data_IF_975144452005
#
_entry.id   IF_975144452005
#
_cell.length_a   1.000
_cell.length_b   1.000
_cell.length_c   1.000
_cell.angle_alpha   90.00
_cell.angle_beta   90.00
_cell.angle_gamma   90.00
#
_symmetry.space_group_name_H-M   'P 1'
#
loop_
_entity.id
_entity.type
_entity.pdbx_description
1 polymer ?
#
# COMPACT_ATOMS: atom_id res chain seq x y z
N UNK A 1 -65.83 -0.31 -35.56
CA UNK A 1 -66.28 0.83 -34.41
C UNK A 1 -65.34 0.49 -33.33
N UNK A 2 -64.11 1.53 -33.21
CA UNK A 2 -63.39 1.43 -31.64
C UNK A 2 -64.46 1.77 -30.47
N UNK A 3 -64.59 0.85 -29.59
CA UNK A 3 -65.21 0.71 -28.88
C UNK A 3 -64.35 1.02 -27.40
N UNK A 4 -65.04 2.55 -27.11
CA UNK A 4 -64.31 2.84 -25.94
C UNK A 4 -65.07 2.56 -25.06
N UNK A 5 -64.35 1.84 -23.85
CA UNK A 5 -65.19 1.59 -22.56
C UNK A 5 -64.21 2.57 -22.03
N UNK A 6 -64.35 3.93 -21.69
CA UNK A 6 -64.26 4.60 -20.73
C UNK A 6 -64.87 4.83 -19.54
N UNK A 7 -64.34 3.82 -18.69
CA UNK A 7 -65.00 4.09 -17.07
C UNK A 7 -64.52 5.03 -16.46
N UNK A 8 -65.54 5.94 -15.77
CA UNK A 8 -64.87 7.32 -15.60
C UNK A 8 -65.37 6.83 -13.63
N UNK A 9 -64.39 5.94 -13.46
CA UNK A 9 -64.26 6.34 -11.98
C UNK A 9 -62.94 7.32 -12.10
N UNK A 10 -62.94 8.42 -11.71
CA UNK A 10 -62.30 9.89 -11.34
C UNK A 10 -60.75 9.15 -10.21
N UNK A 11 -59.68 9.86 -11.49
CA UNK A 11 -58.25 9.65 -11.07
C UNK A 11 -57.98 10.71 -11.90
N UNK A 12 -58.21 12.18 -11.21
CA UNK A 12 -58.28 13.27 -11.39
C UNK A 12 -56.97 13.25 -12.28
N UNK A 13 -56.75 14.01 -13.83
CA UNK A 13 -56.05 14.04 -14.90
C UNK A 13 -54.46 14.94 -14.28
N UNK A 14 -54.64 15.57 -13.55
CA UNK A 14 -53.66 16.40 -12.95
C UNK A 14 -52.88 15.40 -11.49
N UNK A 15 -53.56 14.10 -10.99
CA UNK A 15 -52.79 13.62 -9.51
C UNK A 15 -52.39 12.65 -10.08
N UNK A 16 -53.39 11.72 -11.68
CA UNK A 16 -52.02 10.56 -12.69
C UNK A 16 -51.06 11.37 -12.71
N UNK A 17 -50.87 12.24 -13.56
CA UNK A 17 -49.92 13.16 -13.81
C UNK A 17 -48.26 13.34 -12.81
N UNK A 18 -49.36 14.14 -11.61
CA UNK A 18 -48.10 14.22 -10.13
C UNK A 18 -47.76 12.94 -9.81
N UNK A 19 -48.42 11.45 -9.68
CA UNK A 19 -47.90 10.30 -8.92
C UNK A 19 -47.07 9.79 -10.02
N UNK A 20 -47.01 9.68 -11.28
CA UNK A 20 -45.86 9.58 -12.44
C UNK A 20 -44.40 10.68 -12.22
N UNK A 21 -44.74 11.87 -11.83
CA UNK A 21 -43.65 12.83 -11.66
C UNK A 21 -42.96 12.31 -10.20
N UNK A 22 -43.71 11.89 -9.23
CA UNK A 22 -43.66 11.60 -7.94
C UNK A 22 -42.42 9.79 -8.14
N UNK A 23 -42.88 8.90 -8.95
CA UNK A 23 -42.48 8.06 -8.92
C UNK A 23 -41.02 8.30 -10.06
N UNK A 24 -40.80 8.87 -10.92
CA UNK A 24 -39.96 9.01 -11.80
C UNK A 24 -38.67 10.34 -10.99
N UNK A 25 -39.28 10.96 -9.62
CA UNK A 25 -38.59 11.71 -8.97
C UNK A 25 -37.96 10.62 -7.78
N UNK A 26 -38.28 9.78 -7.12
CA UNK A 26 -38.29 9.09 -6.54
C UNK A 26 -37.34 8.10 -7.02
N UNK A 27 -37.61 7.43 -7.99
CA UNK A 27 -36.52 6.49 -9.01
C UNK A 27 -35.21 6.66 -9.48
N UNK A 28 -35.57 8.38 -9.78
CA UNK A 28 -33.93 8.97 -9.79
C UNK A 28 -33.66 9.65 -8.90
N UNK A 29 -34.40 10.03 -7.66
CA UNK A 29 -33.47 10.27 -6.48
C UNK A 29 -32.77 8.82 -5.86
N UNK A 30 -33.53 7.53 -5.62
CA UNK A 30 -32.50 6.47 -5.15
C UNK A 30 -31.82 6.00 -6.33
N UNK A 31 -31.79 6.35 -7.67
CA UNK A 31 -31.01 5.84 -8.69
C UNK A 31 -29.39 6.64 -8.32
N UNK A 32 -29.85 8.39 -8.35
CA UNK A 32 -28.69 9.06 -7.73
C UNK A 32 -28.09 8.88 -6.00
N UNK A 33 -28.81 8.76 -5.40
CA UNK A 33 -28.04 8.25 -3.98
C UNK A 33 -27.37 6.47 -4.35
N UNK A 34 -27.73 5.32 -4.66
CA UNK A 34 -27.48 4.52 -4.96
C UNK A 34 -26.19 4.61 -5.73
N UNK A 35 -26.39 5.26 -7.15
CA UNK A 35 -24.72 6.55 -7.46
C UNK A 35 -23.92 7.11 -6.98
N UNK A 36 -24.35 7.78 -6.14
CA UNK A 36 -23.72 8.29 -5.11
C UNK A 36 -22.82 7.84 -3.91
N UNK A 37 -23.86 6.65 -3.43
CA UNK A 37 -23.06 5.46 -2.50
C UNK A 37 -22.51 4.37 -2.57
N UNK A 38 -22.70 3.76 -4.29
CA UNK A 38 -22.02 2.23 -4.82
C UNK A 38 -20.63 2.88 -5.56
N UNK A 39 -20.98 3.60 -6.19
CA UNK A 39 -19.42 4.12 -7.08
C UNK A 39 -18.49 4.81 -6.08
N UNK A 40 -18.38 5.27 -4.62
CA UNK A 40 -17.22 5.56 -4.00
C UNK A 40 -16.33 4.22 -4.00
N UNK A 41 -17.13 2.90 -3.63
CA UNK A 41 -15.97 1.89 -3.62
C UNK A 41 -15.65 1.52 -4.60
N UNK A 42 -16.07 1.83 -5.88
CA UNK A 42 -15.30 1.18 -7.66
C UNK A 42 -14.46 1.67 -7.21
N UNK A 43 -13.72 3.45 -7.55
CA UNK A 43 -12.50 3.79 -8.03
C UNK A 43 -11.41 3.61 -6.63
N UNK A 44 -11.95 3.62 -5.52
CA UNK A 44 -10.39 2.68 -4.59
C UNK A 44 -10.41 1.07 -4.55
N UNK A 45 -11.48 -0.20 -5.03
CA UNK A 45 -11.14 -0.82 -5.68
C UNK A 45 -10.24 -1.03 -6.79
N UNK A 46 -9.92 0.09 -8.00
CA UNK A 46 -8.69 -0.61 -8.81
C UNK A 46 -7.62 0.17 -8.31
N UNK A 47 -7.32 1.19 -7.29
CA UNK A 47 -6.21 1.51 -6.75
C UNK A 47 -5.28 0.48 -5.76
N UNK A 48 -5.97 0.16 -5.43
CA UNK A 48 -5.56 -0.86 -4.06
C UNK A 48 -4.61 -2.34 -4.42
N UNK A 49 -5.23 -2.75 -6.03
CA UNK A 49 -4.00 -4.15 -6.20
C UNK A 49 -2.87 -3.40 -7.14
N UNK A 50 -2.68 -2.18 -7.26
CA UNK A 50 -1.32 -1.76 -7.93
C UNK A 50 -0.57 -1.15 -6.82
N UNK A 51 -1.21 -0.87 -5.70
CA UNK A 51 -0.32 -0.87 -4.55
C UNK A 51 0.14 -2.05 -3.92
N UNK A 52 -1.05 -3.23 -3.58
CA UNK A 52 -0.64 -4.33 -3.38
C UNK A 52 0.84 -5.07 -4.16
N UNK A 53 0.72 -4.79 -5.66
CA UNK A 53 1.50 -4.93 -6.70
C UNK A 53 3.63 -4.54 -6.52
N UNK A 54 2.84 -3.10 -6.06
CA UNK A 54 4.11 -2.87 -5.56
C UNK A 54 4.70 -2.45 -4.03
N UNK A 55 4.35 -2.91 -3.56
CA UNK A 55 4.61 -3.45 -2.05
C UNK A 55 4.81 -5.20 -1.82
N UNK A 56 4.83 -5.85 -3.01
CA UNK A 56 5.18 -7.19 -3.07
C UNK A 56 6.51 -7.12 -3.92
N UNK A 57 6.41 -6.45 -5.30
CA UNK A 57 7.69 -6.24 -5.85
C UNK A 57 8.78 -5.38 -4.77
N UNK A 58 8.50 -4.35 -3.62
CA UNK A 58 9.18 -3.73 -2.94
C UNK A 58 10.07 -5.25 -1.78
N UNK A 59 9.07 -6.08 -1.06
CA UNK A 59 9.44 -7.05 -0.83
C UNK A 59 10.32 -8.21 -1.01
N UNK A 60 10.51 -8.60 -2.70
CA UNK A 60 11.48 -9.22 -3.26
C UNK A 60 12.59 -8.32 -3.57
N UNK A 61 12.53 -7.29 -3.17
CA UNK A 61 13.75 -6.49 -3.62
C UNK A 61 14.47 -6.29 -2.63
N UNK A 62 14.04 -6.35 -1.25
CA UNK A 62 14.48 -6.35 0.09
C UNK A 62 14.97 -7.27 0.34
N UNK A 63 14.71 -8.55 -0.21
CA UNK A 63 15.40 -10.06 -0.42
C UNK A 63 16.42 -10.13 -1.32
N UNK A 64 16.45 -9.83 -2.47
CA UNK A 64 17.45 -9.46 -3.12
C UNK A 64 18.64 -8.37 -2.67
N UNK A 65 18.03 -7.32 -2.30
CA UNK A 65 18.86 -6.56 -1.40
C UNK A 65 20.02 -6.93 0.10
N UNK A 66 19.49 -8.04 0.60
CA UNK A 66 19.75 -8.71 1.88
C UNK A 66 20.91 -9.77 1.14
N UNK A 67 20.55 -10.46 0.01
CA UNK A 67 21.22 -11.57 -0.51
C UNK A 67 22.33 -10.42 -1.36
N UNK A 68 22.52 -9.27 -1.82
CA UNK A 68 23.48 -8.66 -2.26
C UNK A 68 24.77 -8.38 -1.35
N UNK A 69 24.05 -8.55 0.03
CA UNK A 69 24.42 -7.80 1.32
C UNK A 69 26.02 -8.98 1.99
N UNK A 70 25.01 -9.81 1.60
CA UNK A 70 25.51 -11.47 2.05
C UNK A 70 26.34 -12.18 1.19
N UNK A 71 25.97 -12.22 -0.19
CA UNK A 71 26.47 -13.26 -1.00
C UNK A 71 26.83 -12.78 -1.60
N UNK A 72 27.36 -12.05 -2.13
CA UNK A 72 28.46 -11.20 -3.26
C UNK A 72 27.98 -10.07 -4.03
N UNK A 73 27.23 -9.51 -3.37
CA UNK A 73 26.54 -8.40 -4.66
C UNK A 73 25.17 -8.33 -5.30
N UNK A 74 24.52 -7.90 -6.08
CA UNK A 74 23.79 -7.82 -6.68
C UNK A 74 23.51 -7.98 -8.56
N UNK A 75 22.66 -8.51 -8.76
CA UNK A 75 22.46 -8.91 -10.18
C UNK A 75 21.60 -7.79 -10.95
N UNK A 76 22.60 -6.61 -11.15
CA UNK A 76 22.13 -5.38 -12.27
C UNK A 76 20.74 -5.94 -12.53
N UNK A 77 20.81 -7.26 -13.90
CA UNK A 77 19.89 -7.14 -14.94
C UNK A 77 18.35 -7.60 -13.90
N UNK A 78 18.31 -7.90 -12.67
CA UNK A 78 17.59 -8.82 -12.25
C UNK A 78 16.67 -7.58 -11.40
N UNK A 79 17.59 -6.83 -10.72
CA UNK A 79 17.40 -5.88 -9.95
C UNK A 79 16.69 -4.89 -11.01
N UNK A 80 17.11 -4.58 -11.67
CA UNK A 80 16.55 -3.43 -13.03
C UNK A 80 15.23 -3.88 -13.41
N UNK A 81 15.18 -5.32 -13.74
CA UNK A 81 13.53 -5.75 -14.04
C UNK A 81 12.85 -5.66 -12.97
N UNK A 82 12.85 -6.04 -11.74
CA UNK A 82 11.99 -5.88 -10.44
C UNK A 82 11.83 -4.26 -10.15
N UNK A 83 12.86 -3.56 -10.29
CA UNK A 83 12.57 -1.93 -9.73
C UNK A 83 11.47 -1.19 -10.70
N UNK A 84 11.68 -2.34 -12.12
CA UNK A 84 10.90 -1.20 -13.40
C UNK A 84 9.01 -2.06 -12.89
N UNK A 85 9.04 -3.08 -12.83
CA UNK A 85 7.56 -3.55 -12.19
C UNK A 85 7.26 -2.82 -11.29
N UNK A 86 8.05 -2.57 -10.13
CA UNK A 86 7.88 -1.92 -8.85
C UNK A 86 7.26 -0.74 -9.35
N UNK A 87 7.94 0.36 -10.04
CA UNK A 87 8.05 1.66 -10.15
C UNK A 87 6.56 1.61 -11.86
N UNK A 88 6.42 0.96 -12.37
CA UNK A 88 4.85 0.60 -13.12
C UNK A 88 3.60 0.85 -12.33
N UNK A 89 3.46 -0.18 -11.51
CA UNK A 89 2.74 -0.45 -10.33
C UNK A 89 2.31 0.82 -10.11
N UNK A 90 3.46 1.67 -9.21
CA UNK A 90 3.13 3.14 -8.47
C UNK A 90 2.42 3.92 -9.39
N UNK A 91 3.28 4.02 -10.64
CA UNK A 91 2.64 4.68 -11.74
C UNK A 91 1.19 4.49 -12.14
N UNK A 92 0.97 3.36 -12.25
CA UNK A 92 -0.96 2.73 -12.54
C UNK A 92 -1.52 2.69 -11.33
N UNK A 93 -0.58 3.18 -10.10
CA UNK A 93 -2.07 3.13 -9.19
C UNK A 93 -1.92 5.28 -8.98
N UNK A 94 -0.89 5.83 -8.94
CA UNK A 94 -1.33 7.33 -9.53
C UNK A 94 -1.90 7.74 -10.43
N UNK A 95 -1.93 7.61 -11.90
CA UNK A 95 -3.14 7.68 -12.40
C UNK A 95 -4.41 7.20 -12.10
N UNK A 96 -4.78 6.21 -11.44
CA UNK A 96 -5.76 5.70 -10.92
C UNK A 96 -6.45 6.71 -9.45
N UNK A 97 -5.06 6.74 -8.93
CA UNK A 97 -5.90 7.77 -7.82
C UNK A 97 -6.22 9.89 -7.97
N UNK A 98 -5.35 9.93 -9.14
CA UNK A 98 -5.89 11.04 -9.71
C UNK A 98 -7.09 11.07 -10.62
N UNK A 99 -7.34 10.19 -11.33
CA UNK A 99 -8.60 9.82 -11.52
C UNK A 99 -10.14 10.20 -10.53
N UNK A 100 -9.56 9.05 -9.52
CA UNK A 100 -10.51 9.16 -8.05
C UNK A 100 -10.34 10.74 -7.36
N UNK A 101 -9.31 11.57 -7.68
CA UNK A 101 -9.51 12.71 -7.17
C UNK A 101 -10.47 13.82 -8.34
N UNK A 102 -10.18 13.73 -9.31
CA UNK A 102 -11.14 14.54 -10.33
C UNK A 102 -12.43 14.03 -9.89
N UNK A 103 -12.68 12.96 -9.80
CA UNK A 103 -14.31 12.38 -9.37
C UNK A 103 -14.90 13.18 -8.12
N UNK A 104 -14.42 13.57 -7.65
CA UNK A 104 -14.57 14.12 -6.01
C UNK A 104 -14.87 15.27 -6.12
N UNK A 105 -14.45 16.02 -7.14
CA UNK A 105 -14.93 17.56 -7.07
C UNK A 105 -15.88 17.64 -7.63
N UNK A 106 -16.70 16.78 -8.40
CA UNK A 106 -17.38 16.78 -8.99
C UNK A 106 -19.12 15.97 -8.14
N UNK A 107 -18.34 15.37 -6.44
CA UNK A 107 -19.39 14.82 -5.73
C UNK A 107 -19.43 15.68 -4.53
N UNK A 108 -20.79 15.92 -3.92
CA UNK A 108 -21.06 16.77 -2.33
C UNK A 108 -20.81 15.25 -1.74
N UNK A 109 -19.96 14.39 -1.52
CA UNK A 109 -20.33 13.31 -1.26
C UNK A 109 -18.30 13.16 0.18
N UNK A 110 -18.50 13.08 1.16
CA UNK A 110 -16.74 12.92 2.15
C UNK A 110 -16.67 11.85 1.76
N UNK A 111 -16.00 11.61 1.05
CA UNK A 111 -15.04 10.30 0.30
C UNK A 111 -13.60 10.42 1.21
N UNK A 112 -12.92 9.50 1.49
CA UNK A 112 -11.53 9.46 1.91
C UNK A 112 -10.60 9.54 0.79
N UNK A 113 -9.46 10.68 0.86
CA UNK A 113 -8.34 10.77 -0.11
C UNK A 113 -7.60 9.23 -0.61
N UNK A 114 -7.41 9.10 -1.43
CA UNK A 114 -6.61 7.31 -1.62
C UNK A 114 -5.07 8.55 -1.85
N UNK A 115 -4.65 9.50 -1.80
CA UNK A 115 -3.02 9.96 -2.41
C UNK A 115 -2.21 9.50 -1.47
N UNK A 116 -2.55 9.23 0.35
CA UNK A 116 -1.76 9.09 1.15
C UNK A 116 -1.14 7.62 1.06
N UNK A 117 -2.20 6.46 0.93
CA UNK A 117 -1.73 5.16 0.65
C UNK A 117 -0.64 5.18 -0.70
N UNK A 118 -0.96 5.70 -1.76
CA UNK A 118 0.28 5.89 -2.90
C UNK A 118 1.41 6.34 -2.61
N UNK A 119 1.57 7.66 -1.62
CA UNK A 119 2.39 8.20 -1.25
C UNK A 119 3.17 7.61 -0.23
N UNK A 120 2.28 6.40 0.23
CA UNK A 120 3.19 5.47 1.45
C UNK A 120 3.76 4.26 0.59
N UNK A 121 3.43 4.02 -0.60
CA UNK A 121 3.69 2.65 -1.43
C UNK A 121 5.25 3.23 -2.13
N UNK A 122 5.31 4.58 -2.48
CA UNK A 122 6.60 5.48 -3.22
C UNK A 122 7.62 5.81 -2.13
N UNK A 123 7.43 6.17 -0.57
CA UNK A 123 7.73 6.13 0.28
C UNK A 123 8.94 4.84 0.70
N UNK A 124 7.90 3.95 0.97
CA UNK A 124 8.60 2.55 1.59
C UNK A 124 9.39 2.15 -0.05
N UNK A 125 9.12 2.00 -1.12
CA UNK A 125 9.99 1.70 -2.94
C UNK A 125 11.35 2.60 -2.68
N UNK A 126 11.57 4.03 -1.98
CA UNK A 126 12.54 4.86 -1.63
C UNK A 126 13.28 4.53 -0.86
N UNK A 127 12.80 3.92 0.12
CA UNK A 127 13.38 3.20 1.50
C UNK A 127 14.22 1.73 1.33
N UNK A 128 13.37 1.29 0.13
CA UNK A 128 13.96 -0.23 -0.57
C UNK A 128 15.42 -0.09 -1.23
N UNK A 129 15.04 1.09 -2.12
CA UNK A 129 16.42 1.98 -3.30
C UNK A 129 17.36 1.91 -2.02
N UNK A 130 17.21 2.58 -1.04
CA UNK A 130 18.71 2.98 -0.18
C UNK A 130 19.27 1.54 0.17
N UNK A 131 18.54 0.37 0.63
CA UNK A 131 19.14 -0.66 0.77
C UNK A 131 20.42 -1.23 -0.31
N UNK A 132 19.23 -1.02 -1.22
CA UNK A 132 19.88 -1.23 -2.96
C UNK A 132 21.33 -0.62 -3.32
N UNK A 133 21.17 0.30 -3.19
CA UNK A 133 22.49 1.22 -3.42
C UNK A 133 23.36 0.56 -2.49
N UNK A 134 23.12 0.33 -1.03
CA UNK A 134 24.43 -0.29 -0.28
C UNK A 134 24.62 -1.84 -0.81
N UNK A 135 23.66 -2.48 -1.43
CA UNK A 135 24.24 -4.13 -1.59
C UNK A 135 24.64 -4.69 -2.93
N UNK A 136 24.82 -3.32 -4.27
CA UNK A 136 25.73 -2.95 -4.55
C UNK A 136 27.57 -3.98 -4.33
N UNK A 137 27.85 -3.64 -3.20
CA UNK A 137 29.00 -4.27 -2.55
C UNK A 137 28.33 -4.99 -1.40
N UNK A 138 28.97 -6.47 -1.33
CA UNK A 138 28.94 -7.07 -0.22
C UNK A 138 29.56 -6.93 0.91
N UNK A 139 28.82 -6.97 2.30
CA UNK A 139 29.98 -6.90 3.70
C UNK A 139 30.79 -8.00 3.44
N UNK A 140 31.82 -7.56 4.39
CA UNK A 140 32.84 -8.67 4.80
C UNK A 140 32.70 -9.82 5.31
N UNK A 141 33.00 -10.75 4.84
CA UNK A 141 32.77 -12.26 5.49
C UNK A 141 32.57 -12.58 6.70
N UNK A 142 33.73 -11.72 7.52
CA UNK A 142 33.37 -11.77 9.03
C UNK A 142 32.00 -10.96 9.79
N UNK A 143 31.96 -10.07 8.88
CA UNK A 143 30.66 -9.25 9.47
C UNK A 143 29.49 -9.31 8.51
N UNK A 144 29.70 -10.15 7.28
CA UNK A 144 28.47 -11.24 6.91
C UNK A 144 28.20 -12.51 8.12
N UNK A 145 29.01 -12.76 8.56
CA UNK A 145 28.76 -13.77 9.66
C UNK A 145 28.36 -13.54 10.75
N UNK A 146 28.27 -12.84 11.50
CA UNK A 146 28.35 -12.14 12.27
C UNK A 146 26.73 -11.25 12.68
N UNK A 147 26.35 -10.53 11.48
CA UNK A 147 25.41 -9.25 11.66
C UNK A 147 23.88 -10.34 10.45
N UNK A 148 24.51 -11.59 9.81
CA UNK A 148 23.68 -12.11 8.39
C UNK A 148 22.44 -12.79 9.12
N UNK A 149 22.20 -13.28 10.77
CA UNK A 149 21.15 -14.17 11.02
C UNK A 149 20.39 -12.74 11.40
N UNK A 150 20.61 -11.52 12.30
CA UNK A 150 19.72 -10.60 12.60
C UNK A 150 19.63 -9.80 11.25
N UNK A 151 20.04 -9.28 10.28
CA UNK A 151 19.89 -9.02 9.04
C UNK A 151 18.47 -9.50 8.28
N UNK A 152 18.77 -11.44 7.82
CA UNK A 152 17.86 -11.91 7.32
C UNK A 152 16.79 -12.15 8.46
N UNK A 153 16.53 -12.18 9.66
CA UNK A 153 15.69 -12.01 10.50
C UNK A 153 14.69 -10.53 10.14
N UNK A 154 15.23 -9.47 10.04
CA UNK A 154 14.54 -8.20 9.63
C UNK A 154 14.08 -7.72 8.48
N UNK A 155 14.81 -8.32 7.44
CA UNK A 155 14.12 -8.71 5.80
C UNK A 155 13.14 -9.94 6.17
N UNK A 156 13.05 -10.65 6.73
CA UNK A 156 12.11 -11.87 6.85
C UNK A 156 10.41 -11.18 7.10
N UNK A 157 10.56 -10.07 8.59
CA UNK A 157 9.83 -9.68 8.88
C UNK A 157 9.42 -8.36 8.41
N UNK A 158 10.46 -7.42 7.57
CA UNK A 158 9.70 -6.49 6.87
C UNK A 158 8.64 -6.87 4.99
N UNK A 159 9.37 -7.91 4.85
CA UNK A 159 9.04 -8.46 3.72
C UNK A 159 7.45 -9.06 3.98
N UNK A 160 7.36 -10.03 5.52
CA UNK A 160 5.76 -10.46 5.58
C UNK A 160 5.21 -9.52 6.25
N UNK A 161 5.61 -7.97 6.45
CA UNK A 161 4.56 -7.08 6.89
C UNK A 161 4.07 -6.32 5.48
N UNK A 162 4.93 -6.44 5.11
CA UNK A 162 4.72 -5.53 3.00
C UNK A 162 3.73 -6.30 2.34
N UNK A 163 4.14 -7.69 2.58
CA UNK A 163 3.08 -8.84 1.78
C UNK A 163 1.39 -9.04 3.00
N UNK A 164 1.75 -8.69 4.10
CA UNK A 164 0.58 -8.60 4.62
C UNK A 164 -0.53 -7.24 4.53
N UNK A 165 -0.16 -6.73 4.45
CA UNK A 165 -0.65 -5.55 4.12
C UNK A 165 -0.76 -5.44 2.42
N UNK A 166 -0.13 -5.90 1.39
CA UNK A 166 -0.59 -6.04 0.42
C UNK A 166 -1.92 -7.00 0.14
N UNK A 167 -1.82 -8.28 1.26
CA UNK A 167 -3.31 -8.97 0.90
C UNK A 167 -4.32 -8.34 1.31
N UNK A 168 -4.18 -7.13 2.78
CA UNK A 168 -5.42 -6.72 2.85
C UNK A 168 -5.57 -5.75 2.12
N UNK A 169 -5.17 -5.36 0.79
CA UNK A 169 -5.28 -3.77 0.38
C UNK A 169 -6.10 -5.30 -0.88
N UNK A 170 -5.97 -6.30 -0.65
CA UNK A 170 -6.73 -7.19 -1.66
C UNK A 170 -8.06 -7.81 -1.86
N UNK A 171 -8.11 -7.85 -0.37
CA UNK A 171 -9.38 -8.08 0.50
C UNK A 171 -10.57 -6.89 0.67
N UNK A 172 -11.44 -8.02 -0.32
CA UNK A 172 -12.73 -6.18 -0.17
C UNK A 172 -13.69 -6.61 0.97
N UNK A 173 -13.98 -6.15 1.97
CA UNK A 173 -15.05 -6.12 3.26
C UNK A 173 -13.98 -7.08 4.23
N UNK A 174 -13.64 -7.53 4.61
CA UNK A 174 -12.26 -8.20 5.61
C UNK A 174 -12.80 -6.97 6.45
N UNK A 175 -12.32 -7.23 7.93
CA UNK A 175 -12.59 -6.82 9.15
C UNK A 175 -11.64 -5.78 8.87
N UNK A 176 -11.71 -4.64 9.54
CA UNK A 176 -10.63 -3.67 9.52
C UNK A 176 -9.29 -3.78 10.86
N UNK A 177 -9.06 -5.64 11.43
CA UNK A 177 -7.99 -5.61 12.16
C UNK A 177 -6.59 -4.86 11.52
N UNK A 178 -6.00 -4.16 12.56
CA UNK A 178 -4.67 -3.51 11.78
C UNK A 178 -3.60 -4.64 11.75
N UNK A 179 -3.04 -4.72 10.56
CA UNK A 179 -2.12 -5.50 9.93
C UNK A 179 -1.03 -5.70 11.32
N UNK A 180 -0.59 -6.60 11.96
CA UNK A 180 0.40 -7.00 13.06
C UNK A 180 1.81 -6.15 12.89
N UNK A 181 2.36 -5.26 13.27
CA UNK A 181 3.77 -4.79 12.79
C UNK A 181 4.68 -5.14 13.91
N UNK A 182 4.38 -5.76 15.01
CA UNK A 182 4.90 -5.94 15.67
C UNK A 182 6.05 -6.73 15.73
N UNK A 183 6.55 -8.02 15.37
CA UNK A 183 7.34 -8.58 14.70
C UNK A 183 8.53 -7.61 14.16
N UNK A 184 7.83 -6.87 12.90
CA UNK A 184 8.74 -6.04 11.81
C UNK A 184 9.51 -5.23 12.96
N UNK A 185 9.35 -4.73 14.11
CA UNK A 185 9.48 -3.78 14.97
C UNK A 185 10.29 -3.69 15.65
N UNK A 186 10.21 -5.62 16.05
CA UNK A 186 11.09 -6.25 17.45
C UNK A 186 12.08 -6.54 16.35
N UNK A 187 12.55 -7.27 14.74
CA UNK A 187 13.39 -7.53 14.36
C UNK A 187 14.36 -6.71 13.90
N UNK A 188 14.22 -5.32 13.81
CA UNK A 188 14.49 -4.03 13.30
C UNK A 188 15.52 -3.44 14.57
N UNK A 189 14.80 -3.73 15.50
CA UNK A 189 14.83 -3.08 16.47
C UNK A 189 16.49 -3.84 17.12
N UNK A 190 16.15 -5.24 17.26
CA UNK A 190 17.23 -5.84 17.26
C UNK A 190 18.39 -6.05 16.09
N UNK A 191 18.08 -5.58 14.95
CA UNK A 191 19.25 -5.39 13.74
C UNK A 191 20.10 -3.88 13.97
N UNK A 192 19.25 -2.65 15.18
CA UNK A 192 19.69 -1.90 15.11
C UNK A 192 20.85 -2.24 16.28
N UNK A 193 20.27 -2.52 17.63
CA UNK A 193 21.52 -3.15 18.41
C UNK A 193 22.25 -3.83 18.20
N UNK A 194 22.39 -4.87 17.52
CA UNK A 194 23.40 -5.55 17.03
C UNK A 194 24.31 -4.53 16.69
N UNK A 195 24.09 -4.06 15.52
CA UNK A 195 25.11 -2.80 15.13
C UNK A 195 25.92 -1.34 15.92
N UNK A 196 24.78 -1.42 17.37
CA UNK A 196 25.38 -0.46 17.80
C UNK A 196 26.50 -1.65 18.96
N UNK A 197 26.31 -2.87 19.02
CA UNK A 197 27.07 -3.75 19.76
C UNK A 197 28.38 -3.60 19.44
N UNK A 198 28.54 -3.56 17.83
CA UNK A 198 29.69 -3.86 16.70
C UNK A 198 30.48 -2.73 17.23
N UNK A 199 29.94 -1.78 16.92
CA UNK A 199 29.96 -0.41 17.23
C UNK A 199 30.71 -0.09 18.29
N UNK A 200 30.47 -0.52 19.22
CA UNK A 200 31.13 -0.47 21.05
C UNK A 200 32.54 -1.42 20.80
N UNK A 201 32.01 -2.73 20.20
CA UNK A 201 33.26 -3.25 20.63
C UNK A 201 34.27 -3.46 20.16
N UNK A 202 34.51 -2.37 19.01
CA UNK A 202 34.97 -1.81 17.89
C UNK A 202 35.90 -3.09 17.01
N UNK A 203 35.17 -4.24 17.23
CA UNK A 203 36.70 -5.24 16.55
C UNK A 203 36.21 -5.16 15.09
N UNK A 204 35.61 -4.59 14.34
CA UNK A 204 35.58 -3.72 12.85
C UNK A 204 36.13 -2.45 12.79
N UNK A 205 36.81 -2.05 13.61
CA UNK A 205 37.01 -1.08 13.05
C UNK A 205 38.47 -0.87 11.96
N UNK A 206 38.88 -1.53 11.11
CA UNK A 206 39.90 -2.01 10.08
C UNK A 206 38.66 -1.96 8.96
N UNK A 207 37.03 -2.49 8.86
CA UNK A 207 36.45 -2.76 8.09
C UNK A 207 35.45 -1.42 7.76
N UNK A 208 35.79 -0.20 7.93
CA UNK A 208 34.71 1.15 7.91
C UNK A 208 34.07 0.82 6.53
N UNK A 209 34.34 1.02 5.32
CA UNK A 209 33.58 0.76 4.32
C UNK A 209 32.37 -0.24 4.70
N UNK A 210 32.50 -1.37 4.77
CA UNK A 210 31.57 -2.38 5.43
C UNK A 210 30.69 -2.15 6.29
N UNK A 211 30.98 -1.59 7.55
CA UNK A 211 30.39 -0.80 8.65
C UNK A 211 29.24 0.32 8.08
N UNK A 212 29.98 1.08 7.16
CA UNK A 212 29.09 2.49 6.32
C UNK A 212 28.11 1.47 5.53
N UNK A 213 28.45 0.01 5.20
CA UNK A 213 27.14 -0.41 4.33
C UNK A 213 26.03 -1.36 5.19
N UNK A 214 26.57 -1.58 6.66
CA UNK A 214 26.02 -1.99 7.24
C UNK A 214 24.91 -1.35 7.79
N UNK A 215 25.77 0.22 8.39
CA UNK A 215 24.91 1.23 9.05
C UNK A 215 23.74 1.72 7.80
N UNK A 216 24.01 1.78 6.61
CA UNK A 216 22.91 2.57 6.06
C UNK A 216 21.81 1.04 5.40
N UNK A 217 22.29 -0.24 5.13
CA UNK A 217 21.31 -0.85 5.10
C UNK A 217 20.19 -0.76 6.77
N UNK A 218 20.58 -0.85 8.01
CA UNK A 218 19.88 -0.71 9.16
C UNK A 218 18.92 0.62 9.30
N UNK A 219 19.46 1.36 9.01
CA UNK A 219 19.05 2.77 8.71
C UNK A 219 17.96 2.42 7.79
N UNK A 220 18.20 2.17 6.43
CA UNK A 220 16.81 1.82 5.26
C UNK A 220 15.81 0.42 6.20
N UNK A 221 15.74 -0.31 6.87
CA UNK A 221 15.19 -0.87 7.61
C UNK A 221 14.18 -0.41 8.32
N UNK A 222 14.55 0.53 9.18
CA UNK A 222 14.13 1.31 10.06
C UNK A 222 13.07 2.60 9.10
N UNK A 223 13.38 3.43 8.07
CA UNK A 223 12.26 3.64 7.18
C UNK A 223 11.60 2.97 6.61
N UNK A 224 11.87 1.83 6.00
CA UNK A 224 10.88 0.59 5.59
C UNK A 224 9.99 0.34 6.86
N UNK A 225 10.28 -0.19 8.39
CA UNK A 225 9.46 -0.15 9.30
C UNK A 225 8.28 1.03 9.89
N UNK A 226 9.04 2.03 9.53
CA UNK A 226 8.27 3.17 9.41
C UNK A 226 7.06 3.49 8.66
N UNK A 227 7.03 3.70 7.63
CA UNK A 227 6.85 3.89 6.22
C UNK A 227 5.58 2.67 5.99
N UNK A 228 6.02 1.31 6.56
CA UNK A 228 4.89 0.47 6.50
C UNK A 228 3.70 0.37 7.66
N UNK A 229 4.66 0.84 8.78
CA UNK A 229 3.49 0.90 9.74
C UNK A 229 2.69 2.12 9.99
N UNK A 230 3.21 3.63 9.35
CA UNK A 230 2.33 4.44 9.01
C UNK A 230 1.43 4.11 7.54
N UNK A 231 1.58 3.17 6.91
CA UNK A 231 0.80 2.49 5.93
C UNK A 231 -0.30 1.71 6.12
N UNK A 232 -0.33 0.77 7.13
CA UNK A 232 -1.25 -0.50 7.48
C UNK A 232 -2.20 0.92 8.58
N UNK A 233 -1.37 1.76 9.22
CA UNK A 233 -2.49 2.60 10.35
C UNK A 233 -3.46 3.60 8.97
N UNK A 234 -2.91 4.09 8.36
CA UNK A 234 -3.94 4.63 7.26
C UNK A 234 -4.74 3.95 6.41
N UNK A 235 -4.44 3.08 6.05
CA UNK A 235 -5.77 1.91 5.21
C UNK A 235 -6.56 1.40 6.52
N UNK A 236 -6.09 1.03 7.69
CA UNK A 236 -7.14 0.89 8.28
C UNK A 236 -8.05 2.23 8.96
N UNK A 237 -7.37 3.36 9.02
CA UNK A 237 -8.61 4.54 8.89
C UNK A 237 -9.36 4.81 7.73
N UNK A 238 -8.79 4.53 6.56
CA UNK A 238 -9.49 4.79 5.38
C UNK A 238 -10.94 3.54 5.27
N UNK A 239 -10.30 2.33 5.39
CA UNK A 239 -11.13 1.42 6.65
C UNK A 239 -12.32 1.91 7.15
N UNK A 240 -11.80 2.02 8.11
CA UNK A 240 -13.03 2.42 9.25
C UNK A 240 -13.87 3.36 8.61
N UNK A 241 -13.39 4.31 8.07
CA UNK A 241 -14.43 5.56 7.38
C UNK A 241 -15.41 5.42 6.47
N UNK A 242 -15.17 3.80 6.37
CA UNK A 242 -16.69 3.72 4.95
C UNK A 242 -17.29 2.54 5.50
N UNK A 243 -17.23 2.29 7.05
CA UNK A 243 -17.72 1.44 7.52
C UNK A 243 -19.10 2.06 8.27
N UNK A 244 -18.67 3.72 8.53
CA UNK A 244 -19.53 4.45 9.26
C UNK A 244 -20.29 4.95 8.30
#
# INVERSE_FOLDING_TARGET
>A
GIVMLADPTHADPWMSGLERVFEIGIGGGVGLACALFVLPAKALGYLFPHVADALEGCADLVDAGVAGLLDGGLDPAAVDALNADVRAALRAADVRAGEARRERVGRLGAQSDPGPVVRGGRRLWHSVIMLMRGADHALSSRLSAEVGPSLSAAARAITALARAIAASLRAPGANPEAVDASAAIAAVAALDAEMERLTRDGAFTGEGASLVRLAAAVAAFEHMKENLSDLATRIAEIRAARDV
#
